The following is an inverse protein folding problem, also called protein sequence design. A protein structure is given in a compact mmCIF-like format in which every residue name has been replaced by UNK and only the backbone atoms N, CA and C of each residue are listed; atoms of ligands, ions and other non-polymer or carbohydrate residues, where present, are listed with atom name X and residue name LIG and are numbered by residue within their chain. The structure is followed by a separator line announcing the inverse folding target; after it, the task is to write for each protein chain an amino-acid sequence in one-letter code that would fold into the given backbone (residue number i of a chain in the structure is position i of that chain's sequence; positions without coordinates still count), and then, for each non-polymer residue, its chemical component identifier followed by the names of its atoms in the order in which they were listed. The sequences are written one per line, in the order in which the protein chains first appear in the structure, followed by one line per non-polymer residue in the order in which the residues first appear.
data_IF_779147718798
#
_entry.id   IF_779147718798
#
_cell.length_a   1.000
_cell.length_b   1.000
_cell.length_c   1.000
_cell.angle_alpha   90.00
_cell.angle_beta   90.00
_cell.angle_gamma   90.00
#
_symmetry.space_group_name_H-M   'P 1'
#
loop_
_entity.id
_entity.type
_entity.pdbx_description
1 polymer ?
#
# COMPACT_ATOMS: atom_id res chain seq x y z
N UNK A 1 -9.97 7.31 24.61
CA UNK A 1 -10.65 5.96 24.88
C UNK A 1 -9.49 5.39 24.03
N UNK A 2 -8.66 4.33 25.10
CA UNK A 2 -7.18 3.40 24.79
C UNK A 2 -7.69 3.07 23.35
N UNK A 3 -8.88 2.32 22.80
CA UNK A 3 -8.30 1.15 22.00
C UNK A 3 -9.16 2.40 20.54
N UNK A 4 -8.93 3.61 20.75
CA UNK A 4 -9.22 4.16 19.44
C UNK A 4 -8.08 4.89 19.16
N UNK A 5 -7.02 5.00 20.07
CA UNK A 5 -5.88 5.92 19.77
C UNK A 5 -4.86 4.66 19.81
N UNK A 6 -5.05 3.54 20.24
CA UNK A 6 -4.29 2.27 19.71
C UNK A 6 -4.46 2.31 18.36
N UNK A 7 -5.97 2.09 17.99
CA UNK A 7 -5.88 1.82 16.13
C UNK A 7 -5.70 3.19 16.17
N UNK A 8 -5.58 4.60 16.20
CA UNK A 8 -4.95 5.41 15.28
C UNK A 8 -3.50 5.45 14.95
N UNK A 9 -3.02 5.05 16.08
CA UNK A 9 -1.61 4.56 16.11
C UNK A 9 -1.02 3.69 14.88
N UNK A 10 -1.81 2.40 15.04
CA UNK A 10 -1.77 1.10 14.04
C UNK A 10 -2.03 1.99 12.37
N UNK A 11 -2.73 2.83 12.55
CA UNK A 11 -3.25 3.27 10.84
C UNK A 11 -2.27 4.69 10.83
N UNK A 12 -1.40 5.12 11.31
CA UNK A 12 -0.30 5.94 11.34
C UNK A 12 0.93 5.01 10.85
N UNK A 13 1.03 4.44 11.43
CA UNK A 13 1.86 3.26 11.33
C UNK A 13 2.12 2.71 9.54
N UNK A 14 0.95 2.55 9.40
CA UNK A 14 1.04 1.58 8.58
C UNK A 14 1.16 2.76 6.73
N UNK A 15 0.71 3.81 7.46
CA UNK A 15 0.32 5.16 6.76
C UNK A 15 1.94 5.44 6.30
N UNK A 16 2.92 5.58 7.35
CA UNK A 16 4.26 5.95 7.01
C UNK A 16 4.76 4.88 5.94
N UNK A 17 4.07 3.30 6.89
CA UNK A 17 5.16 2.31 6.14
C UNK A 17 4.66 2.92 4.26
N UNK A 18 3.55 2.57 3.53
CA UNK A 18 2.95 3.13 2.74
C UNK A 18 3.81 4.23 2.15
N UNK A 19 4.01 5.20 2.62
CA UNK A 19 4.78 6.47 2.28
C UNK A 19 6.27 6.26 1.81
N UNK A 20 6.87 5.17 2.87
CA UNK A 20 8.02 4.75 2.86
C UNK A 20 8.37 4.02 1.39
N UNK A 21 7.55 2.90 1.48
CA UNK A 21 7.68 1.90 0.03
C UNK A 21 6.93 2.75 -1.06
N UNK A 22 6.14 3.63 -1.35
CA UNK A 22 6.22 4.44 -2.08
C UNK A 22 7.34 5.02 -3.00
N UNK A 23 8.03 6.13 -1.87
CA UNK A 23 9.01 6.53 -2.46
C UNK A 23 10.37 5.54 -2.70
N UNK A 24 10.07 4.57 -2.54
CA UNK A 24 11.44 3.35 -2.30
C UNK A 24 11.10 2.90 -4.58
N UNK A 25 9.59 2.85 -4.55
CA UNK A 25 8.98 2.22 -5.55
C UNK A 25 9.23 3.47 -6.79
N UNK A 26 8.86 4.67 -6.38
CA UNK A 26 9.66 5.85 -7.37
C UNK A 26 10.62 5.87 -7.90
N UNK A 27 11.46 5.36 -6.46
CA UNK A 27 13.13 5.62 -7.13
C UNK A 27 13.52 4.59 -8.00
N UNK A 28 12.71 3.13 -8.07
CA UNK A 28 13.15 1.70 -8.56
C UNK A 28 12.77 2.26 -9.65
N UNK A 29 11.39 2.79 -10.35
CA UNK A 29 10.84 3.41 -11.76
C UNK A 29 11.73 4.47 -12.38
N UNK A 30 12.14 5.36 -11.02
CA UNK A 30 12.95 6.17 -11.95
C UNK A 30 14.22 5.28 -13.09
N UNK A 31 15.25 4.53 -11.96
CA UNK A 31 16.61 3.83 -12.37
C UNK A 31 16.01 2.40 -13.53
N UNK A 32 14.62 2.05 -13.52
CA UNK A 32 14.05 1.05 -14.16
C UNK A 32 14.02 2.33 -16.19
N UNK A 33 13.91 3.38 -15.59
CA UNK A 33 13.46 4.32 -16.95
C UNK A 33 15.11 4.28 -17.75
N UNK A 34 16.05 4.93 -16.48
CA UNK A 34 17.44 4.88 -17.11
C UNK A 34 18.41 3.88 -17.76
N UNK A 35 17.39 2.47 -17.72
CA UNK A 35 18.25 1.42 -18.59
C UNK A 35 17.96 1.13 -19.70
N UNK A 36 18.77 0.88 -20.44
CA UNK A 36 19.08 0.58 -21.57
C UNK A 36 18.45 -0.44 -22.89
N UNK A 37 19.08 -1.69 -21.87
CA UNK A 37 18.52 -2.88 -22.13
C UNK A 37 16.98 -3.53 -21.67
N UNK A 38 16.47 -3.90 -22.88
CA UNK A 38 15.51 -4.52 -22.60
C UNK A 38 15.68 -6.20 -21.30
N UNK A 39 16.35 -6.78 -21.68
CA UNK A 39 16.75 -7.77 -20.71
C UNK A 39 17.00 -7.23 -19.47
N UNK A 40 17.81 -6.04 -19.05
CA UNK A 40 18.13 -5.75 -18.22
C UNK A 40 17.01 -5.34 -17.14
N UNK A 41 16.35 -4.56 -17.90
CA UNK A 41 14.94 -3.93 -17.52
C UNK A 41 14.36 -4.99 -16.81
N UNK A 42 13.86 -6.26 -17.79
CA UNK A 42 13.07 -7.61 -17.53
C UNK A 42 13.41 -7.54 -16.19
N UNK A 43 15.24 -7.88 -15.55
CA UNK A 43 15.72 -8.23 -14.62
C UNK A 43 15.69 -7.69 -13.52
N UNK A 44 15.75 -6.28 -13.21
CA UNK A 44 15.63 -5.26 -12.17
C UNK A 44 13.66 -5.08 -12.01
N UNK A 45 13.01 -5.48 -13.01
CA UNK A 45 11.76 -5.51 -12.67
C UNK A 45 11.28 -6.72 -11.55
N UNK A 46 11.69 -7.93 -12.10
CA UNK A 46 11.93 -9.19 -11.48
C UNK A 46 12.27 -8.88 -9.99
N UNK A 47 13.42 -7.91 -10.19
CA UNK A 47 14.23 -8.27 -8.75
C UNK A 47 14.09 -7.13 -7.95
N UNK A 48 13.48 -6.03 -8.23
CA UNK A 48 13.56 -4.98 -7.32
C UNK A 48 12.08 -4.50 -7.43
N UNK A 49 11.36 -4.08 -8.51
CA UNK A 49 9.90 -3.23 -8.75
C UNK A 49 9.07 -4.34 -8.05
N UNK A 50 8.87 -5.85 -8.58
CA UNK A 50 7.78 -6.48 -7.89
C UNK A 50 8.01 -6.89 -6.73
N UNK A 51 9.51 -6.67 -6.02
CA UNK A 51 8.97 -7.21 -4.69
C UNK A 51 8.72 -5.75 -3.57
N UNK A 52 9.15 -4.47 -4.26
CA UNK A 52 8.58 -3.18 -4.02
C UNK A 52 7.14 -2.84 -4.11
N UNK A 53 6.77 -3.47 -5.34
CA UNK A 53 5.25 -3.29 -5.24
C UNK A 53 4.17 -4.08 -4.63
N UNK A 54 5.06 -5.13 -4.22
CA UNK A 54 4.42 -5.98 -2.78
C UNK A 54 4.71 -5.11 -1.55
N UNK A 55 5.66 -4.38 -1.08
CA UNK A 55 5.74 -4.17 0.09
C UNK A 55 4.82 -2.69 0.35
N UNK A 56 4.71 -2.50 -1.00
CA UNK A 56 3.47 -0.93 -0.95
C UNK A 56 2.20 -1.58 -0.50
N UNK A 57 1.77 -2.89 -1.26
CA UNK A 57 0.62 -3.37 -0.98
C UNK A 57 -0.10 -4.27 0.17
N UNK A 58 1.20 -4.70 0.70
CA UNK A 58 0.97 -5.24 2.38
C UNK A 58 -0.02 -3.73 3.34
N UNK A 59 0.52 -3.08 3.92
CA UNK A 59 0.26 -1.79 4.63
C UNK A 59 -0.89 -1.37 4.00
N UNK A 60 -1.22 -1.24 2.98
CA UNK A 60 -2.89 -1.10 1.72
C UNK A 60 -3.89 -1.89 2.33
N UNK A 61 -3.39 -3.04 2.43
CA UNK A 61 -4.07 -3.96 2.67
C UNK A 61 -4.86 -4.58 3.83
N UNK A 62 -3.96 -3.98 4.42
CA UNK A 62 -4.15 -4.13 6.16
C UNK A 62 -5.28 -2.93 6.61
N UNK A 63 -4.92 -1.66 6.08
CA UNK A 63 -5.34 -0.42 6.30
C UNK A 63 -6.83 -0.79 5.65
N UNK A 64 -7.04 -1.49 4.51
CA UNK A 64 -8.29 -1.51 3.58
C UNK A 64 -9.25 -2.29 4.89
N UNK A 65 -8.48 -3.10 5.55
CA UNK A 65 -9.12 -4.40 6.55
C UNK A 65 -9.58 -3.23 7.93
N UNK A 66 -8.71 -2.39 8.42
CA UNK A 66 -8.71 -2.00 9.61
C UNK A 66 -10.36 -1.07 9.60
N UNK A 67 -9.64 -0.26 8.46
CA UNK A 67 -11.14 0.73 7.88
C UNK A 67 -12.52 0.04 7.18
N UNK A 68 -12.37 -1.04 6.63
CA UNK A 68 -14.05 -1.92 6.64
C UNK A 68 -14.18 -2.44 8.33
N UNK A 69 -13.62 -2.81 9.02
CA UNK A 69 -14.16 -3.52 9.51
C UNK A 69 -14.38 -2.59 11.27
N UNK A 70 -13.60 -1.67 11.69
CA UNK A 70 -13.64 -0.78 12.52
C UNK A 70 -13.79 0.83 12.49
N UNK A 71 -13.79 1.22 11.40
CA UNK A 71 -14.09 2.75 10.41
C UNK A 71 -15.10 2.94 10.05
N UNK A 72 -15.76 1.92 9.67
CA UNK A 72 -16.78 1.60 8.89
C UNK A 72 -17.80 0.80 9.44
N UNK A 73 -18.63 1.42 10.31
CA UNK A 73 -19.38 0.76 11.44
C UNK A 73 -20.72 0.54 10.84
N UNK A 74 -20.99 0.70 9.80
CA UNK A 74 -22.26 0.36 8.90
C UNK A 74 -22.43 -0.08 7.61
N UNK A 75 -22.29 -1.43 7.89
CA UNK A 75 -22.52 -2.32 6.43
C UNK A 75 -23.30 -2.34 5.01
N UNK A 76 -24.35 -2.16 5.67
CA UNK A 76 -25.19 -1.89 4.90
C UNK A 76 -25.34 -0.34 3.88
N UNK A 77 -24.63 0.35 4.62
CA UNK A 77 -24.38 1.61 3.99
C UNK A 77 -23.48 1.62 3.48
N UNK A 78 -22.05 1.01 3.83
CA UNK A 78 -20.96 0.39 2.66
C UNK A 78 -21.73 -0.12 1.48
N UNK A 79 -22.25 -1.38 1.67
CA UNK A 79 -23.16 -1.92 0.18
C UNK A 79 -23.73 -1.37 -0.46
N UNK A 80 -24.65 -0.31 0.04
CA UNK A 80 -25.44 0.68 -0.52
C UNK A 80 -24.46 1.52 -1.57
N UNK A 81 -23.99 1.72 -1.17
CA UNK A 81 -22.64 2.86 -1.64
C UNK A 81 -21.82 1.91 -2.94
N UNK A 82 -21.69 0.78 -2.88
CA UNK A 82 -20.89 0.27 -3.75
C UNK A 82 -21.82 -0.34 -4.53
N UNK A 83 -23.19 -0.20 -4.41
CA UNK A 83 -23.99 -1.40 -5.12
C UNK A 83 -24.81 0.10 -6.06
N UNK A 84 -24.58 1.00 -6.11
CA UNK A 84 -24.73 2.19 -6.87
C UNK A 84 -23.78 2.30 -7.90
#
# INVERSE_FOLDING_TARGET
NSVQTELLIEVSDLLSDMKVARAKLEDLVEVYQHIDSMEKRAHFCYDEIIPAMQALRDPADQLEMIVDKEYWPIPSYGDMIFEV
#
